data_IF_516251059655
#
_entry.id   IF_516251059655
#
_cell.length_a   1.000
_cell.length_b   1.000
_cell.length_c   1.000
_cell.angle_alpha   90.00
_cell.angle_beta   90.00
_cell.angle_gamma   90.00
#
_symmetry.space_group_name_H-M   'P 1'
#
loop_
_entity.id
_entity.type
_entity.pdbx_description
1 polymer ?
#
# COMPACT_ATOMS: atom_id res chain seq x y z
N UNK A 1 6.93 -7.89 -13.87
CA UNK A 1 7.06 -6.58 -12.79
C UNK A 1 6.95 -5.51 -13.08
N UNK A 2 8.09 -4.64 -13.26
CA UNK A 2 8.34 -3.49 -13.84
C UNK A 2 7.38 -3.07 -14.99
N UNK A 3 7.29 -4.32 -16.37
CA UNK A 3 6.46 -3.69 -17.09
C UNK A 3 5.08 -3.85 -16.98
N UNK A 4 4.04 -4.45 -15.81
CA UNK A 4 3.19 -4.20 -15.30
C UNK A 4 2.65 -2.83 -14.89
N UNK A 5 3.65 -2.48 -14.03
CA UNK A 5 3.27 -1.10 -13.24
C UNK A 5 3.82 -0.35 -14.62
N UNK A 6 4.53 -0.17 -15.51
CA UNK A 6 4.53 0.58 -16.62
C UNK A 6 3.17 0.89 -17.77
N UNK A 7 2.26 0.07 -17.13
CA UNK A 7 1.17 -0.41 -17.82
C UNK A 7 -0.55 0.25 -17.29
N UNK A 8 -0.25 -0.34 -15.70
CA UNK A 8 -1.59 0.23 -14.90
C UNK A 8 -1.34 1.48 -14.49
N UNK A 9 0.05 2.06 -14.81
CA UNK A 9 -0.14 3.66 -14.15
C UNK A 9 -0.38 4.89 -15.45
N UNK A 10 -0.48 4.18 -17.02
CA UNK A 10 -1.01 5.42 -17.59
C UNK A 10 -2.64 5.14 -17.68
N UNK A 11 -2.98 3.92 -17.51
CA UNK A 11 -4.76 3.73 -17.55
C UNK A 11 -5.56 4.07 -16.07
N UNK A 12 -5.05 4.46 -15.17
CA UNK A 12 -5.32 4.64 -13.68
C UNK A 12 -6.16 3.97 -12.83
N UNK A 13 -6.05 2.58 -13.47
CA UNK A 13 -6.75 1.34 -12.74
C UNK A 13 -6.01 1.36 -11.26
N UNK A 14 -6.33 1.95 -10.36
CA UNK A 14 -6.23 2.16 -8.85
C UNK A 14 -5.68 0.65 -8.27
N UNK A 15 -7.08 0.09 -9.03
CA UNK A 15 -7.10 -1.18 -8.00
C UNK A 15 -6.25 -2.32 -8.89
N UNK A 16 -6.01 -1.98 -10.11
CA UNK A 16 -4.89 -2.69 -10.72
C UNK A 16 -3.52 -2.85 -10.57
N UNK A 17 -3.06 -1.23 -9.57
CA UNK A 17 -2.17 -0.89 -9.77
C UNK A 17 -2.08 -1.48 -7.97
N UNK A 18 -2.66 -1.57 -6.86
CA UNK A 18 -2.54 -2.00 -6.11
C UNK A 18 -2.28 -3.75 -5.87
N UNK A 19 -3.12 -4.04 -6.57
CA UNK A 19 -2.88 -5.93 -6.61
C UNK A 19 -1.32 -6.35 -7.03
N UNK A 20 -0.73 -5.22 -8.21
CA UNK A 20 0.44 -5.45 -8.83
C UNK A 20 1.49 -5.29 -7.72
N UNK A 21 1.18 -4.01 -7.05
CA UNK A 21 2.39 -3.34 -6.14
C UNK A 21 2.53 -4.79 -4.37
N UNK A 22 1.34 -5.29 -4.49
CA UNK A 22 1.07 -6.35 -3.49
C UNK A 22 1.62 -7.39 -3.60
N UNK A 23 1.63 -8.07 -4.92
CA UNK A 23 2.30 -9.08 -5.20
C UNK A 23 3.65 -8.86 -5.69
N UNK A 24 4.16 -8.01 -5.49
CA UNK A 24 5.61 -7.31 -5.57
C UNK A 24 6.63 -7.59 -4.35
N UNK A 25 5.13 -7.11 -3.58
CA UNK A 25 6.10 -6.92 -1.83
C UNK A 25 5.72 -8.29 -1.46
N UNK A 26 4.73 -9.47 -2.06
CA UNK A 26 4.96 -11.27 -1.36
C UNK A 26 5.79 -11.61 -2.09
N UNK A 27 6.55 -11.60 -3.58
CA UNK A 27 7.42 -11.88 -4.12
C UNK A 27 8.63 -11.55 -3.16
N UNK A 28 8.77 -10.27 -2.28
CA UNK A 28 10.11 -10.04 -1.96
C UNK A 28 10.40 -10.22 -0.11
N UNK A 29 9.64 -10.89 -0.39
CA UNK A 29 9.44 -11.61 1.23
C UNK A 29 9.96 -12.61 1.38
N UNK A 30 9.85 -13.90 0.48
CA UNK A 30 10.25 -15.38 -0.02
C UNK A 30 11.75 -15.10 0.04
N UNK A 31 12.51 -13.76 -0.23
CA UNK A 31 13.75 -13.52 -0.52
C UNK A 31 14.53 -13.00 0.56
N UNK A 32 13.55 -12.04 1.58
CA UNK A 32 13.85 -11.22 2.76
C UNK A 32 12.72 -11.19 3.83
N UNK A 33 12.90 -12.15 4.47
CA UNK A 33 11.28 -12.35 5.49
C UNK A 33 11.36 -10.72 6.43
N UNK A 34 9.93 -10.44 6.18
CA UNK A 34 9.73 -9.03 6.74
C UNK A 34 8.67 -9.18 7.84
N UNK A 35 8.53 -8.93 9.50
CA UNK A 35 8.03 -9.11 10.35
C UNK A 35 6.50 -8.91 10.18
N UNK A 36 6.54 -7.68 9.48
CA UNK A 36 5.64 -6.65 9.81
C UNK A 36 4.84 -6.79 8.41
N UNK A 37 4.86 -7.85 7.67
CA UNK A 37 4.52 -7.30 5.87
C UNK A 37 2.88 -8.34 6.41
N UNK A 38 3.22 -9.23 7.07
CA UNK A 38 1.86 -10.50 7.38
C UNK A 38 0.90 -9.16 8.16
N UNK A 39 1.36 -8.28 9.00
CA UNK A 39 0.37 -7.28 9.53
C UNK A 39 0.06 -6.21 8.95
N UNK A 40 0.75 -5.77 7.81
CA UNK A 40 0.51 -4.89 7.02
C UNK A 40 -0.48 -5.33 5.87
N UNK A 41 -0.63 -6.75 5.55
CA UNK A 41 -1.38 -7.22 4.42
C UNK A 41 -2.88 -7.25 5.12
N UNK A 42 -2.72 -7.51 6.49
CA UNK A 42 -4.16 -7.47 7.54
C UNK A 42 -4.85 -6.45 7.54
N UNK A 43 -4.22 -5.68 7.78
CA UNK A 43 -4.89 -3.90 7.90
C UNK A 43 -5.12 -3.92 6.28
N UNK A 44 -4.79 -3.98 5.32
CA UNK A 44 -4.93 -3.81 4.60
C UNK A 44 -6.45 -4.28 3.75
N UNK A 45 -6.41 -5.40 4.29
CA UNK A 45 -7.69 -6.27 3.95
C UNK A 45 -8.85 -5.45 4.86
N UNK A 46 -8.47 -5.53 6.29
CA UNK A 46 -9.78 -5.34 7.11
C UNK A 46 -10.17 -3.87 6.46
N UNK A 47 -9.23 -3.04 5.74
CA UNK A 47 -9.95 -1.68 5.51
C UNK A 47 -10.09 -1.47 4.51
N UNK A 48 -10.32 -2.78 3.54
CA UNK A 48 -10.50 -2.44 2.27
C UNK A 48 -9.90 -1.64 0.97
N UNK A 49 -8.25 -1.59 1.83
CA UNK A 49 -7.32 -0.76 0.71
C UNK A 49 -7.04 -1.30 -0.52
N UNK A 50 -6.35 -0.75 -1.50
CA UNK A 50 -6.04 -1.17 -2.67
C UNK A 50 -4.52 -2.50 -2.87
N UNK A 51 -4.04 -2.23 -1.75
CA UNK A 51 -2.94 -3.00 -1.44
C UNK A 51 -1.88 -2.50 -0.80
N UNK A 52 -0.76 -3.52 -0.84
CA UNK A 52 0.38 -3.16 0.00
C UNK A 52 1.70 -2.83 -0.90
N UNK A 53 2.71 -1.63 -0.63
CA UNK A 53 3.70 -1.91 -1.31
C UNK A 53 4.71 -1.53 -0.39
N UNK A 54 6.22 -2.16 -0.94
CA UNK A 54 6.98 -2.15 -0.06
C UNK A 54 8.32 -1.81 -0.44
N UNK A 55 9.21 -0.29 0.03
CA UNK A 55 10.41 -0.44 -0.74
C UNK A 55 11.25 -0.64 -1.18
N UNK A 56 11.95 -0.56 -2.00
CA UNK A 56 13.00 -1.79 -2.55
C UNK A 56 14.12 -2.13 -1.29
N UNK A 57 14.43 -1.06 -0.53
CA UNK A 57 15.55 -1.70 0.62
C UNK A 57 14.78 -2.21 1.65
N UNK A 58 13.35 -2.51 1.40
CA UNK A 58 12.58 -3.51 2.46
C UNK A 58 12.58 -2.83 4.12
N UNK A 59 12.85 -1.26 4.05
CA UNK A 59 12.62 -0.96 5.14
C UNK A 59 11.28 0.31 5.11
N UNK A 60 10.92 0.27 4.32
CA UNK A 60 9.20 1.12 4.38
C UNK A 60 8.04 0.07 4.17
N UNK A 61 7.07 -0.28 4.94
CA UNK A 61 6.02 -0.57 4.22
C UNK A 61 4.96 0.18 4.37
N UNK A 62 4.31 -0.26 3.22
CA UNK A 62 2.74 1.22 2.71
C UNK A 62 1.43 0.39 2.44
N UNK A 63 0.53 1.44 3.08
CA UNK A 63 -1.01 0.75 2.56
C UNK A 63 -1.12 1.69 1.20
N UNK A 64 -2.24 1.32 0.69
CA UNK A 64 -2.41 2.13 -0.69
C UNK A 64 -4.35 2.17 -0.01
N UNK A 65 -4.44 3.78 -0.32
CA UNK A 65 -5.66 4.20 -0.19
C UNK A 65 -6.48 4.72 -1.46
N UNK A 66 -7.52 4.39 -2.05
CA UNK A 66 -8.11 5.02 -2.90
C UNK A 66 -8.70 6.70 -2.23
N UNK A 67 -8.15 7.46 -2.54
CA UNK A 67 -8.33 8.65 -2.25
C UNK A 67 -10.11 9.39 -2.97
N UNK A 68 -10.15 8.72 -3.51
CA UNK A 68 -11.58 8.90 -4.42
C UNK A 68 -12.73 8.57 -3.68
N UNK A 69 -12.72 7.19 -2.95
CA UNK A 69 -13.45 6.92 -1.90
C UNK A 69 -14.40 7.41 -1.24
N UNK A 70 -15.52 7.83 -1.22
CA UNK A 70 -16.40 8.04 -0.32
C UNK A 70 -15.76 8.11 1.20
N UNK A 71 -15.51 6.88 2.37
CA UNK A 71 -15.15 6.47 3.35
C UNK A 71 -13.75 6.78 2.90
N UNK A 72 -12.89 7.29 2.51
CA UNK A 72 -11.28 7.36 2.62
C UNK A 72 -10.85 8.09 4.05
N UNK A 73 -11.45 9.16 4.25
CA UNK A 73 -11.03 9.11 5.62
C UNK A 73 -11.35 8.25 6.74
N UNK A 74 -12.50 7.77 6.47
CA UNK A 74 -12.39 6.99 7.60
C UNK A 74 -11.08 5.49 7.61
N UNK A 75 -11.33 5.04 6.41
CA UNK A 75 -10.04 4.49 5.91
C UNK A 75 -8.98 4.82 6.56
N UNK A 76 -8.46 5.98 6.21
CA UNK A 76 -7.41 6.83 6.58
C UNK A 76 -6.97 6.32 8.28
N UNK A 77 -7.94 6.51 9.32
CA UNK A 77 -8.31 6.82 10.16
C UNK A 77 -7.85 5.95 10.80
N UNK A 78 -8.80 4.56 10.15
CA UNK A 78 -8.77 3.13 10.58
C UNK A 78 -7.25 2.27 10.27
N UNK A 79 -6.60 3.27 9.08
CA UNK A 79 -5.21 2.68 9.09
C UNK A 79 -4.03 2.99 10.11
N UNK A 80 -4.06 4.41 10.22
CA UNK A 80 -3.54 4.63 11.38
C UNK A 80 -3.66 4.75 12.87
N UNK A 81 -4.55 4.62 13.15
CA UNK A 81 -4.96 3.77 14.14
C UNK A 81 -4.51 2.21 14.52
N UNK A 82 -4.43 1.35 13.61
CA UNK A 82 -4.05 0.04 13.58
C UNK A 82 -2.68 0.00 13.22
N UNK A 83 -2.07 1.38 12.90
CA UNK A 83 -0.09 0.87 12.08
C UNK A 83 0.33 1.53 13.77
N UNK A 84 -0.76 2.38 14.53
CA UNK A 84 0.04 2.82 15.73
C UNK A 84 0.53 1.90 16.53
N UNK A 85 -0.37 1.03 16.57
CA UNK A 85 0.42 -0.10 17.67
C UNK A 85 1.21 -1.02 17.34
N UNK A 86 1.46 -1.16 16.25
CA UNK A 86 2.82 -1.47 15.55
C UNK A 86 4.34 -0.62 15.69
N UNK A 87 3.68 0.91 15.43
CA UNK A 87 4.75 1.71 15.04
C UNK A 87 4.72 2.89 15.79
N UNK A 88 5.24 3.73 16.53
CA UNK A 88 4.82 5.21 17.49
C UNK A 88 4.45 6.00 16.82
N UNK A 89 5.12 6.15 15.23
CA UNK A 89 5.45 7.25 14.09
C UNK A 89 4.57 6.93 12.92
N UNK A 90 3.71 6.62 12.91
CA UNK A 90 3.28 6.25 10.91
C UNK A 90 3.54 7.48 10.26
N UNK A 91 3.96 7.33 9.20
CA UNK A 91 4.05 8.64 8.29
C UNK A 91 3.05 8.39 6.81
N UNK A 92 2.11 8.97 6.90
CA UNK A 92 1.12 9.39 5.78
C UNK A 92 1.98 9.90 4.48
N UNK A 93 1.78 9.36 3.82
CA UNK A 93 2.07 10.52 2.07
C UNK A 93 1.07 10.46 1.07
N UNK A 94 0.71 11.86 0.70
CA UNK A 94 -0.55 12.16 0.23
C UNK A 94 0.09 12.88 -0.91
N UNK A 95 -0.40 11.70 -2.62
CA UNK A 95 0.12 11.68 -3.53
C UNK A 95 -0.67 13.16 -3.95
N UNK A 96 -0.17 13.77 -4.56
CA UNK A 96 -0.58 15.03 -5.59
C UNK A 96 -0.85 14.56 -7.21
N UNK A 97 -2.14 14.76 -7.80
CA UNK A 97 -2.32 14.50 -9.50
C UNK A 97 -0.86 15.16 -10.24
N UNK A 98 -0.40 14.00 -10.43
CA UNK A 98 0.92 14.32 -11.69
C UNK A 98 -0.41 15.17 -13.17
N UNK A 99 -0.25 16.51 -12.87
CA UNK A 99 -0.38 17.30 -14.20
C UNK A 99 0.74 17.14 -14.69
N UNK A 100 0.29 15.89 -15.34
CA UNK A 100 1.36 15.94 -17.18
C UNK A 100 0.89 17.25 -18.11
#
# INVERSE_FOLDING_TARGET
>A
MLEQARIAIPQGDIASIGKIATASALLHQERVPKEHLNSMLKVSEEVGALGVIVAHSGTVIGILLDRTACDFPRKLQSVVDQIARFNSSPRVYLTMHWRG
#
